data_IF_974586763419
#
_entry.id   IF_974586763419
#
_cell.length_a   1.000
_cell.length_b   1.000
_cell.length_c   1.000
_cell.angle_alpha   90.00
_cell.angle_beta   90.00
_cell.angle_gamma   90.00
#
_symmetry.space_group_name_H-M   'P 1'
#
loop_
_entity.id
_entity.type
_entity.pdbx_description
1 polymer ?
#
# COMPACT_ATOMS: atom_id res chain seq x y z
N UNK A 1 8.45 39.33 -0.50
CA UNK A 1 8.15 39.96 0.44
C UNK A 1 6.03 40.17 0.05
N UNK A 2 6.29 41.03 -1.08
CA UNK A 2 5.45 41.48 -1.55
C UNK A 2 4.00 40.34 -1.94
N UNK A 3 3.91 38.95 -2.01
CA UNK A 3 3.11 38.33 -2.45
C UNK A 3 2.78 37.67 -0.70
N UNK A 4 3.29 37.37 -0.14
CA UNK A 4 2.93 37.27 1.44
C UNK A 4 2.26 38.10 2.28
N UNK A 5 2.84 39.65 1.64
CA UNK A 5 1.82 40.51 2.43
C UNK A 5 0.39 40.63 1.62
N UNK A 6 0.62 40.49 0.19
CA UNK A 6 -0.96 40.61 -0.38
C UNK A 6 -1.96 39.51 0.04
N UNK A 7 -0.94 38.59 0.47
CA UNK A 7 -2.07 37.40 0.99
C UNK A 7 -2.81 37.28 2.49
N UNK A 8 -2.13 38.46 3.16
CA UNK A 8 -2.36 38.90 4.58
C UNK A 8 -1.65 38.18 5.67
N UNK A 9 -0.50 37.58 5.47
CA UNK A 9 0.52 36.86 6.12
C UNK A 9 0.86 37.27 7.33
N UNK A 10 0.93 38.65 7.35
CA UNK A 10 1.76 39.34 8.49
C UNK A 10 0.47 40.74 8.96
N UNK A 11 -0.84 40.15 8.21
CA UNK A 11 -2.06 40.97 8.74
C UNK A 11 -1.90 40.15 10.34
N UNK A 12 -2.50 41.21 11.57
CA UNK A 12 -2.39 40.89 12.72
C UNK A 12 -4.19 39.72 12.28
N UNK A 13 -5.28 40.00 11.97
CA UNK A 13 -6.62 39.07 12.13
C UNK A 13 -6.71 38.46 10.98
N UNK A 14 -5.97 38.11 10.22
CA UNK A 14 -5.25 36.79 9.33
C UNK A 14 -6.34 35.77 9.71
N UNK A 15 -7.25 35.40 8.98
CA UNK A 15 -8.12 34.22 9.89
C UNK A 15 -7.46 33.07 9.71
N UNK A 16 -6.83 32.73 8.91
CA UNK A 16 -6.16 31.45 9.13
C UNK A 16 -5.12 31.52 10.77
N UNK A 17 -4.36 32.18 11.04
CA UNK A 17 -4.17 31.91 12.69
C UNK A 17 -4.84 31.38 13.77
N UNK A 18 -5.85 31.47 13.62
CA UNK A 18 -6.93 30.50 14.16
C UNK A 18 -6.80 29.08 14.07
N UNK A 19 -6.43 29.01 12.91
CA UNK A 19 -6.66 27.13 12.67
C UNK A 19 -5.30 26.57 13.59
N UNK A 20 -5.97 25.57 14.17
CA UNK A 20 -4.94 24.73 14.88
C UNK A 20 -4.36 23.35 14.43
N UNK A 21 -2.87 23.17 15.13
CA UNK A 21 -2.85 21.34 14.29
C UNK A 21 -3.83 20.23 15.10
N UNK A 22 -4.73 20.94 15.79
CA UNK A 22 -5.52 19.57 16.26
C UNK A 22 -6.96 19.87 15.26
N UNK A 23 -7.20 21.11 13.93
CA UNK A 23 -8.01 20.54 13.16
C UNK A 23 -7.36 20.11 12.25
N UNK A 24 -6.05 19.64 11.96
CA UNK A 24 -5.61 18.49 11.34
C UNK A 24 -6.05 16.98 11.50
N UNK A 25 -6.09 16.07 10.69
CA UNK A 25 -6.38 14.62 10.95
C UNK A 25 -7.33 14.42 11.98
N UNK A 26 -8.63 14.84 12.20
CA UNK A 26 -9.67 14.98 13.26
C UNK A 26 -10.46 13.41 12.51
N UNK A 27 -11.36 13.40 13.44
CA UNK A 27 -11.98 11.42 13.46
C UNK A 27 -13.13 11.68 12.15
N UNK A 28 -13.58 13.10 11.71
CA UNK A 28 -14.56 13.07 10.39
C UNK A 28 -13.37 12.95 9.36
N UNK A 29 -12.16 13.59 9.25
CA UNK A 29 -11.28 13.42 8.43
C UNK A 29 -11.03 12.43 7.85
N UNK A 30 -10.64 11.26 9.08
CA UNK A 30 -10.59 9.52 9.25
C UNK A 30 -11.31 8.97 8.15
N UNK A 31 -13.04 9.42 9.12
CA UNK A 31 -14.09 8.65 8.46
C UNK A 31 -14.21 9.13 6.52
N UNK A 32 -13.57 10.19 6.57
CA UNK A 32 -13.89 11.09 5.19
C UNK A 32 -12.57 9.83 4.49
N UNK A 33 -11.69 9.96 4.99
CA UNK A 33 -11.01 8.88 4.02
C UNK A 33 -10.94 7.79 3.56
N UNK A 34 -11.85 7.10 4.67
CA UNK A 34 -12.37 5.52 4.54
C UNK A 34 -13.48 5.33 3.29
N UNK A 35 -13.98 6.38 3.75
CA UNK A 35 -15.24 6.70 2.69
C UNK A 35 -14.59 6.22 1.28
N UNK A 36 -13.59 7.56 1.06
CA UNK A 36 -12.98 7.78 -0.37
C UNK A 36 -12.18 6.77 -0.54
N UNK A 37 -11.59 5.74 0.29
CA UNK A 37 -10.73 4.52 0.01
C UNK A 37 -11.47 3.53 -0.61
N UNK A 38 -12.75 3.21 0.00
CA UNK A 38 -13.80 2.18 -0.88
C UNK A 38 -14.66 2.60 -1.28
N UNK A 39 -14.81 3.55 -1.86
CA UNK A 39 -14.70 4.12 -3.43
C UNK A 39 -13.87 4.04 -4.25
N UNK A 40 -12.88 4.58 -4.15
CA UNK A 40 -11.44 4.21 -5.06
C UNK A 40 -11.23 2.82 -5.44
N UNK A 41 -11.79 1.35 -4.59
CA UNK A 41 -11.61 0.25 -4.53
C UNK A 41 -12.49 -0.49 -5.57
N UNK A 42 -12.34 -1.04 -6.41
CA UNK A 42 -12.49 -1.86 -7.94
C UNK A 42 -12.66 -3.21 -8.14
N UNK A 43 -13.52 -3.95 -7.76
CA UNK A 43 -13.98 -4.94 -7.90
C UNK A 43 -13.54 -5.33 -9.30
N UNK A 44 -12.09 -5.91 -9.69
CA UNK A 44 -12.05 -6.45 -11.06
C UNK A 44 -12.76 -7.78 -11.89
N UNK A 45 -12.72 -8.49 -11.07
CA UNK A 45 -13.48 -10.11 -10.90
C UNK A 45 -13.90 -10.55 -9.57
N UNK A 46 -15.11 -11.07 -10.02
CA UNK A 46 -15.22 -12.12 -8.41
C UNK A 46 -16.16 -13.41 -8.96
N UNK A 47 -15.45 -14.55 -8.95
CA UNK A 47 -16.34 -15.85 -9.35
C UNK A 47 -17.02 -16.48 -8.19
N UNK A 48 -17.35 -15.89 -7.30
CA UNK A 48 -18.10 -16.21 -6.11
C UNK A 48 -16.91 -16.66 -4.70
N UNK A 49 -15.89 -16.12 -4.41
CA UNK A 49 -14.97 -16.06 -3.63
C UNK A 49 -15.47 -14.91 -2.47
N UNK A 50 -15.81 -13.98 -3.04
CA UNK A 50 -16.36 -12.78 -2.26
C UNK A 50 -17.56 -12.64 -2.05
N UNK A 51 -18.46 -12.38 -1.17
CA UNK A 51 -17.87 -12.44 0.56
C UNK A 51 -16.98 -13.43 0.60
N UNK A 52 -15.94 -13.30 1.73
CA UNK A 52 -15.16 -14.46 2.34
C UNK A 52 -16.26 -14.93 3.04
N UNK A 53 -16.23 -16.53 3.21
CA UNK A 53 -17.45 -17.07 3.82
C UNK A 53 -16.82 -17.54 5.01
N UNK A 54 -17.55 -17.16 5.92
CA UNK A 54 -17.57 -17.04 7.69
C UNK A 54 -16.79 -18.74 8.54
N UNK A 55 -16.81 -19.23 7.57
CA UNK A 55 -16.27 -21.23 7.67
C UNK A 55 -14.69 -21.25 6.85
N UNK A 56 -14.33 -20.33 6.41
CA UNK A 56 -12.77 -19.96 6.20
C UNK A 56 -11.92 -20.06 7.38
N UNK A 57 -11.07 -21.58 7.87
CA UNK A 57 -10.45 -21.83 8.37
C UNK A 57 -8.88 -21.32 8.81
N UNK A 58 -8.32 -21.09 7.45
CA UNK A 58 -7.22 -20.64 7.32
C UNK A 58 -7.11 -19.68 6.52
N UNK A 59 -6.24 -18.61 6.63
CA UNK A 59 -5.84 -17.73 5.64
C UNK A 59 -4.44 -17.57 5.36
N UNK A 60 -3.37 -17.26 4.30
CA UNK A 60 -2.60 -16.68 4.01
C UNK A 60 -2.63 -15.75 3.78
N UNK A 61 -2.14 -14.46 3.90
CA UNK A 61 -1.82 -13.03 3.58
C UNK A 61 -0.16 -13.52 3.14
N UNK A 62 -0.14 -12.67 1.92
CA UNK A 62 1.20 -12.91 1.24
C UNK A 62 1.74 -11.62 0.06
N UNK A 63 2.89 -11.34 -0.14
CA UNK A 63 3.16 -10.31 -1.16
C UNK A 63 3.67 -9.31 -0.29
N UNK A 64 4.38 -8.67 -1.32
CA UNK A 64 5.20 -7.31 -0.66
C UNK A 64 4.44 -6.56 0.29
N UNK A 65 3.01 -6.03 -1.02
CA UNK A 65 2.53 -4.92 -0.24
C UNK A 65 1.79 -5.04 0.75
N UNK A 66 1.32 -6.24 1.32
CA UNK A 66 0.46 -7.20 2.56
C UNK A 66 0.47 -6.04 4.18
N UNK A 67 2.41 -5.58 4.38
CA UNK A 67 2.84 -4.75 5.00
C UNK A 67 4.10 -3.87 4.95
N UNK A 68 3.41 -3.07 3.66
CA UNK A 68 4.09 -2.25 2.86
C UNK A 68 3.55 -0.96 2.95
N UNK A 69 4.70 -0.08 4.10
CA UNK A 69 4.08 1.57 4.37
C UNK A 69 4.04 2.63 3.27
N UNK A 70 4.90 1.82 2.05
CA UNK A 70 5.54 2.71 1.03
C UNK A 70 4.23 3.04 0.28
N UNK A 71 3.64 1.82 0.04
CA UNK A 71 2.39 1.76 -0.97
C UNK A 71 1.05 2.32 -0.87
N UNK A 72 0.93 3.18 0.66
CA UNK A 72 -0.20 3.91 0.99
C UNK A 72 0.71 5.31 1.09
N UNK A 73 1.90 5.87 0.76
CA UNK A 73 2.38 7.07 0.92
C UNK A 73 2.01 7.96 -0.53
N UNK A 74 2.62 7.11 -1.65
CA UNK A 74 2.65 6.99 -2.96
C UNK A 74 4.09 8.04 -2.61
N UNK A 75 4.11 9.57 -3.59
CA UNK A 75 5.36 9.96 -3.99
C UNK A 75 5.21 11.44 -3.36
N UNK A 76 4.11 12.25 -3.21
CA UNK A 76 3.52 13.49 -2.47
C UNK A 76 2.81 13.02 -1.16
N UNK A 77 3.49 12.79 -0.54
CA UNK A 77 2.68 11.92 1.21
C UNK A 77 3.01 13.25 1.84
N UNK A 78 2.09 13.28 3.61
CA UNK A 78 2.30 13.45 4.44
C UNK A 78 2.97 12.85 5.35
N UNK A 79 2.58 12.46 6.60
CA UNK A 79 3.65 11.30 7.74
C UNK A 79 2.15 11.32 8.47
N UNK A 80 1.85 10.40 8.19
CA UNK A 80 0.16 9.82 8.96
C UNK A 80 0.58 9.65 10.36
N UNK A 81 -0.29 9.84 11.04
CA UNK A 81 -0.49 9.27 12.87
C UNK A 81 -0.61 7.55 12.69
N UNK A 82 -1.19 7.42 11.86
CA UNK A 82 -1.74 5.72 11.67
C UNK A 82 -1.13 5.28 10.39
N UNK A 83 -1.22 3.91 10.57
CA UNK A 83 -1.27 2.91 9.01
C UNK A 83 -2.23 1.58 9.50
N UNK A 84 -3.34 1.34 8.76
CA UNK A 84 -3.75 0.03 8.36
C UNK A 84 -3.27 -0.85 7.50
N UNK A 85 -2.51 -1.52 8.25
CA UNK A 85 -1.90 -2.63 6.79
C UNK A 85 -2.50 -3.50 6.39
N UNK A 86 -3.24 -4.43 5.71
CA UNK A 86 -3.95 -5.30 5.37
C UNK A 86 -3.74 -6.61 6.22
N UNK A 87 -2.63 -6.71 6.65
CA UNK A 87 -1.99 -7.58 7.40
C UNK A 87 -2.85 -7.41 9.25
N UNK A 88 -3.31 -6.26 9.52
CA UNK A 88 -3.58 -5.55 11.00
C UNK A 88 -4.98 -5.11 10.81
N UNK A 89 -5.26 -5.18 9.34
CA UNK A 89 -7.13 -4.99 9.00
C UNK A 89 -7.61 -6.51 9.32
N UNK A 90 -7.06 -7.31 8.34
CA UNK A 90 -7.52 -8.88 8.20
C UNK A 90 -7.46 -9.60 10.26
N UNK A 91 -6.24 -8.74 10.41
CA UNK A 91 -6.33 -9.98 12.29
C UNK A 91 -7.26 -9.57 13.05
N UNK A 92 -7.90 -8.73 12.63
CA UNK A 92 -9.29 -7.92 13.38
C UNK A 92 -10.26 -8.88 13.49
N UNK A 93 -10.89 -9.78 12.20
CA UNK A 93 -11.62 -10.92 12.24
C UNK A 93 -11.21 -12.28 13.01
N UNK A 94 -12.10 -12.71 13.91
CA UNK A 94 -11.60 -13.85 14.43
C UNK A 94 -11.17 -15.12 13.49
N UNK A 95 -9.90 -15.06 12.68
CA UNK A 95 -9.83 -15.91 11.47
C UNK A 95 -8.67 -16.41 11.77
N UNK A 96 -8.20 -17.67 12.05
CA UNK A 96 -6.57 -17.98 11.45
C UNK A 96 -6.19 -17.37 10.45
N UNK A 97 -4.79 -16.46 10.68
CA UNK A 97 -4.43 -15.47 9.84
C UNK A 97 -3.04 -15.65 9.54
N UNK A 98 -2.29 -16.00 8.46
CA UNK A 98 -0.67 -16.56 8.97
C UNK A 98 -0.30 -15.17 7.84
N UNK A 99 0.52 -14.34 8.08
CA UNK A 99 1.42 -13.77 7.19
C UNK A 99 2.31 -13.97 6.87
N UNK A 100 2.94 -14.37 5.29
CA UNK A 100 4.56 -14.40 4.73
C UNK A 100 4.71 -13.56 3.63
N UNK A 101 5.72 -12.73 3.74
CA UNK A 101 5.72 -12.19 2.76
C UNK A 101 6.23 -12.81 1.13
N UNK A 102 6.87 -14.14 1.32
CA UNK A 102 7.19 -14.35 0.41
C UNK A 102 7.98 -13.78 -1.04
N UNK A 103 7.74 -12.69 -1.00
CA UNK A 103 8.58 -11.99 -2.19
C UNK A 103 8.72 -10.55 -2.29
N UNK A 104 10.02 -9.94 -2.38
CA UNK A 104 10.17 -9.55 -2.35
C UNK A 104 9.22 -7.95 -3.70
N UNK A 105 9.66 -6.57 -3.08
CA UNK A 105 9.01 -5.41 -4.52
C UNK A 105 9.73 -6.17 -5.86
N UNK A 106 10.61 -6.35 -5.84
CA UNK A 106 11.19 -6.07 -7.70
C UNK A 106 12.49 -7.40 -7.60
N UNK A 107 13.06 -8.08 -6.33
CA UNK A 107 13.96 -8.80 -7.00
C UNK A 107 14.21 -9.40 -5.85
N UNK A 108 14.65 -9.36 -4.87
CA UNK A 108 14.97 -9.73 -3.64
C UNK A 108 14.20 -10.60 -2.86
N UNK A 109 13.43 -12.05 -3.16
CA UNK A 109 12.88 -12.60 -2.04
C UNK A 109 14.13 -13.94 -1.65
N UNK A 110 14.65 -14.10 -0.67
CA UNK A 110 15.27 -15.00 0.04
C UNK A 110 14.28 -16.34 -0.81
N UNK A 111 14.73 -17.03 -1.44
CA UNK A 111 14.22 -18.59 -1.84
C UNK A 111 13.83 -19.39 -0.76
N UNK A 112 13.91 -19.00 0.31
CA UNK A 112 13.26 -19.43 1.94
C UNK A 112 12.14 -18.56 1.88
N UNK A 113 11.72 -17.53 1.83
CA UNK A 113 10.59 -17.04 2.01
C UNK A 113 9.71 -17.54 1.09
N UNK A 114 10.12 -17.71 -0.24
CA UNK A 114 8.94 -18.21 -1.54
C UNK A 114 8.51 -19.48 -0.89
N UNK A 115 9.59 -20.52 -0.58
CA UNK A 115 9.41 -22.25 -0.37
C UNK A 115 8.19 -21.63 0.54
N UNK A 116 8.45 -21.54 1.77
CA UNK A 116 7.84 -21.30 3.13
C UNK A 116 6.20 -20.35 2.66
N UNK A 117 5.93 -19.30 1.79
CA UNK A 117 4.81 -19.06 1.48
C UNK A 117 3.92 -19.85 0.85
N UNK A 118 4.77 -20.81 -0.74
CA UNK A 118 4.47 -21.42 -1.41
C UNK A 118 3.85 -22.68 -0.29
N UNK A 119 4.48 -23.31 0.87
CA UNK A 119 4.05 -24.67 1.43
C UNK A 119 2.82 -24.51 2.63
N UNK A 120 2.87 -22.78 2.77
CA UNK A 120 1.73 -22.36 3.96
C UNK A 120 0.31 -22.06 3.23
N UNK A 121 0.60 -21.67 1.77
CA UNK A 121 -0.95 -21.82 0.92
C UNK A 121 -1.33 -23.15 0.47
N UNK A 122 -0.56 -24.26 0.12
CA UNK A 122 -0.74 -25.29 -0.10
C UNK A 122 -2.10 -26.08 1.22
N UNK A 123 -1.52 -25.37 2.22
CA UNK A 123 -2.20 -25.41 3.52
C UNK A 123 -3.38 -24.79 4.21
N UNK A 124 -3.91 -23.31 3.38
CA UNK A 124 -4.63 -22.42 3.10
C UNK A 124 -5.88 -22.68 2.70
N UNK A 125 -7.30 -22.50 2.83
CA UNK A 125 -8.50 -22.27 2.73
C UNK A 125 -8.41 -20.98 1.15
N UNK A 126 -7.80 -19.81 1.75
CA UNK A 126 -8.02 -18.73 1.17
C UNK A 126 -6.14 -18.08 1.21
N UNK A 127 -6.19 -17.53 -0.03
CA UNK A 127 -5.03 -17.02 -0.16
C UNK A 127 -5.43 -15.24 -0.81
N UNK A 128 -4.66 -14.79 0.26
CA UNK A 128 -4.76 -12.94 -0.18
C UNK A 128 -3.26 -12.46 -0.28
N UNK A 129 -3.01 -12.31 -1.60
CA UNK A 129 -1.96 -11.80 -2.63
C UNK A 129 -2.28 -10.70 -2.76
N UNK A 130 -1.01 -9.80 -1.98
CA UNK A 130 -0.93 -8.06 -2.42
C UNK A 130 0.11 -8.14 -3.03
N UNK A 131 -0.53 -7.65 -4.40
CA UNK A 131 0.71 -7.37 -5.36
C UNK A 131 1.00 -5.52 -5.30
N UNK A 132 1.56 -5.25 -6.25
CA UNK A 132 1.59 -3.76 -6.64
C UNK A 132 3.01 -3.04 -6.72
N UNK A 133 2.88 -1.86 -6.65
CA UNK A 133 3.83 -0.75 -7.05
C UNK A 133 3.89 -0.08 -5.22
N UNK A 134 5.09 0.88 -5.22
CA UNK A 134 5.11 1.72 -4.16
C UNK A 134 6.28 2.51 -4.88
N UNK A 135 6.28 3.89 -4.02
CA UNK A 135 7.20 5.01 -4.92
C UNK A 135 8.68 5.02 -4.95
N UNK A 136 9.60 3.30 -4.36
CA UNK A 136 10.55 3.25 -4.71
C UNK A 136 10.61 3.03 -5.89
N UNK A 137 9.65 2.36 -6.86
CA UNK A 137 9.94 2.25 -8.37
C UNK A 137 9.15 2.63 -9.07
N UNK A 138 8.10 3.42 -8.58
CA UNK A 138 7.55 4.56 -9.28
C UNK A 138 7.59 5.74 -8.92
N UNK A 139 8.37 6.38 -10.03
CA UNK A 139 8.48 7.94 -9.61
C UNK A 139 7.73 8.49 -10.92
N UNK A 140 7.93 9.50 -10.35
CA UNK A 140 7.50 10.90 -11.25
C UNK A 140 8.74 11.52 -11.64
N UNK A 141 8.63 11.81 -12.86
CA UNK A 141 9.80 12.31 -13.64
C UNK A 141 11.63 11.48 -13.20
N UNK A 142 12.28 11.37 -14.60
CA UNK A 142 13.41 11.01 -14.19
C UNK A 142 14.02 11.38 -12.56
N UNK A 143 14.52 10.10 -12.25
CA UNK A 143 15.83 10.27 -10.93
C UNK A 143 15.75 11.01 -9.33
N UNK A 144 14.42 10.84 -9.32
CA UNK A 144 14.35 10.58 -7.69
C UNK A 144 15.55 10.04 -7.20
N UNK A 145 16.47 10.44 -6.05
CA UNK A 145 17.45 10.31 -5.52
C UNK A 145 16.88 8.62 -4.18
N UNK A 146 16.04 8.01 -4.25
CA UNK A 146 15.51 7.54 -4.02
C UNK A 146 15.33 5.72 -4.66
N UNK A 147 15.13 6.18 -5.80
CA UNK A 147 15.99 4.63 -7.11
C UNK A 147 16.97 4.31 -6.49
N UNK A 148 17.35 3.98 -5.68
CA UNK A 148 18.53 3.15 -5.00
C UNK A 148 18.80 1.52 -5.05
N UNK A 149 17.52 1.18 -5.21
CA UNK A 149 16.95 -0.65 -5.43
C UNK A 149 17.48 -1.28 -6.75
N UNK A 150 19.19 -1.83 -6.55
CA UNK A 150 19.49 -2.20 -7.74
C UNK A 150 18.75 -3.89 -8.44
N UNK A 151 18.19 -3.86 -9.49
CA UNK A 151 17.65 -4.47 -10.01
C UNK A 151 16.87 -3.91 -11.29
N UNK A 152 16.80 -4.88 -12.44
CA UNK A 152 16.45 -3.85 -13.92
C UNK A 152 15.47 -2.62 -14.14
N UNK A 153 15.75 -1.67 -12.88
CA UNK A 153 14.97 -0.59 -12.82
C UNK A 153 16.04 0.65 -13.12
N UNK A 154 15.96 0.09 -14.48
CA UNK A 154 16.58 1.32 -15.74
C UNK A 154 15.43 2.44 -15.97
N UNK A 155 14.46 1.94 -15.53
CA UNK A 155 12.88 2.77 -15.83
C UNK A 155 13.58 4.11 -14.61
N UNK A 156 13.70 5.27 -14.77
CA UNK A 156 14.05 6.43 -14.16
C UNK A 156 12.89 7.01 -14.85
N UNK A 157 11.56 7.36 -14.18
CA UNK A 157 10.33 7.88 -14.33
C UNK A 157 9.06 7.21 -14.52
N UNK A 158 8.56 7.93 -15.30
CA UNK A 158 6.79 7.20 -15.54
C UNK A 158 6.86 6.00 -16.09
N UNK A 159 6.19 4.64 -15.83
CA UNK A 159 6.17 3.51 -16.33
C UNK A 159 5.81 3.01 -17.80
N UNK A 160 6.78 2.83 -18.62
CA UNK A 160 5.99 2.34 -19.56
C UNK A 160 5.03 0.95 -19.80
N UNK A 161 4.51 0.78 -19.15
CA UNK A 161 3.70 -0.65 -19.15
C UNK A 161 2.82 -0.88 -17.51
N UNK A 162 1.71 -1.42 -17.70
CA UNK A 162 1.35 -1.51 -16.52
C UNK A 162 1.01 -2.83 -16.00
N UNK A 163 1.91 -3.52 -16.38
CA UNK A 163 2.11 -4.79 -15.97
C UNK A 163 3.12 -4.93 -14.59
N UNK A 164 2.03 -5.78 -13.78
CA UNK A 164 3.26 -5.39 -12.34
C UNK A 164 5.14 -6.40 -12.34
N UNK A 165 5.48 -5.96 -12.09
CA UNK A 165 7.22 -6.89 -11.79
C UNK A 165 7.36 -7.97 -12.00
N UNK A 166 7.95 -8.42 -12.78
CA UNK A 166 8.19 -10.09 -13.18
C UNK A 166 8.04 -10.86 -12.08
N UNK A 167 8.95 -10.83 -10.89
CA UNK A 167 8.85 -11.50 -9.76
C UNK A 167 7.63 -11.56 -9.07
N UNK A 168 6.62 -10.48 -9.15
CA UNK A 168 5.47 -10.69 -8.54
C UNK A 168 4.50 -11.42 -9.72
N UNK A 169 4.20 -11.35 -10.77
CA UNK A 169 4.16 -12.42 -11.80
C UNK A 169 4.01 -13.64 -11.62
N UNK A 170 5.43 -13.90 -11.88
CA UNK A 170 5.40 -15.65 -11.31
C UNK A 170 5.29 -15.99 -10.36
N UNK A 171 4.71 -15.56 -9.22
CA UNK A 171 4.99 -15.99 -8.09
C UNK A 171 3.63 -16.02 -7.72
N UNK A 172 2.68 -15.12 -8.33
CA UNK A 172 1.24 -15.17 -8.55
C UNK A 172 0.87 -16.71 -9.37
N UNK A 173 1.42 -17.02 -10.32
CA UNK A 173 1.69 -18.09 -11.40
C UNK A 173 1.93 -19.52 -10.26
N UNK A 174 2.76 -19.14 -9.38
CA UNK A 174 3.28 -20.32 -8.32
C UNK A 174 2.62 -20.83 -7.25
N UNK A 175 1.51 -19.87 -6.81
CA UNK A 175 0.73 -19.72 -5.86
C UNK A 175 -0.81 -20.77 -6.27
#
# INVERSE_FOLDING_TARGET
MSIRSALGMFDKDCPYNEISISDNATPEHESEAVRMAEKGIVLLENDGILPLKENAQKILITGFNADNKLAYLGNYFGDPSHFVMVTEAISQYNIDTEFIRGIHLYNQSTKHDKETALKSAAESDIIIMCTGLDSSIEGEEAGGALAGGGGNIGEQGDRETLELPLNQQEYVEEL
#
